data_IF_671465754752
#
_entry.id   IF_671465754752
#
_cell.length_a   1.000
_cell.length_b   1.000
_cell.length_c   1.000
_cell.angle_alpha   90.00
_cell.angle_beta   90.00
_cell.angle_gamma   90.00
#
_symmetry.space_group_name_H-M   'P 1'
#
loop_
_entity.id
_entity.type
_entity.pdbx_description
1 polymer ?
#
# COMPACT_ATOMS: atom_id res chain seq x y z
N UNK A 1 -19.77 5.22 40.53
CA UNK A 1 -18.59 6.66 40.87
C UNK A 1 -17.40 6.02 40.28
N UNK A 2 -17.10 5.33 40.55
CA UNK A 2 -15.84 4.78 39.38
C UNK A 2 -16.06 4.82 37.98
N UNK A 3 -16.88 4.32 37.04
CA UNK A 3 -17.18 4.27 36.03
C UNK A 3 -16.90 5.79 35.01
N UNK A 4 -17.08 7.06 36.17
CA UNK A 4 -17.10 8.37 35.49
C UNK A 4 -15.25 9.15 35.75
N UNK A 5 -14.74 8.22 36.94
CA UNK A 5 -13.21 8.75 37.16
C UNK A 5 -12.66 8.08 36.07
N UNK A 6 -13.05 6.48 35.66
CA UNK A 6 -12.05 6.12 34.25
C UNK A 6 -12.30 6.99 32.86
N UNK A 7 -13.71 7.23 32.52
CA UNK A 7 -14.11 8.01 31.56
C UNK A 7 -13.08 9.51 31.50
N UNK A 8 -12.98 10.43 32.68
CA UNK A 8 -12.68 11.33 32.78
C UNK A 8 -10.72 11.59 32.80
N UNK A 9 -10.57 10.23 33.29
CA UNK A 9 -8.88 10.22 32.94
C UNK A 9 -8.30 9.83 31.72
N UNK A 10 -9.15 8.61 30.89
CA UNK A 10 -9.12 7.85 29.24
C UNK A 10 -9.13 9.89 28.32
N UNK A 11 -10.12 10.53 29.10
CA UNK A 11 -10.16 11.84 27.91
C UNK A 11 -9.12 13.12 28.43
N UNK A 12 -8.94 12.96 29.53
CA UNK A 12 -7.28 13.71 30.07
C UNK A 12 -5.85 13.08 29.26
N UNK A 13 -6.49 11.76 28.95
CA UNK A 13 -4.81 11.17 28.23
C UNK A 13 -5.10 11.44 26.86
N UNK A 14 -6.19 11.97 26.24
CA UNK A 14 -6.28 12.69 24.76
C UNK A 14 -6.43 10.97 24.10
N UNK A 15 -6.74 9.90 24.67
CA UNK A 15 -6.79 8.67 24.02
C UNK A 15 -7.93 8.90 23.04
N UNK A 16 -7.98 8.80 21.86
CA UNK A 16 -9.19 8.73 21.06
C UNK A 16 -9.71 7.49 20.96
N UNK A 17 -10.88 6.84 21.75
CA UNK A 17 -11.40 5.78 21.41
C UNK A 17 -12.29 5.40 19.99
N UNK A 18 -11.25 4.55 19.23
CA UNK A 18 -11.68 4.38 17.55
C UNK A 18 -12.48 3.87 17.81
N UNK A 19 -14.10 3.93 16.90
CA UNK A 19 -15.51 3.49 17.20
C UNK A 19 -15.05 1.94 16.47
N UNK A 20 -16.07 1.34 16.82
CA UNK A 20 -15.84 -0.40 16.72
C UNK A 20 -15.69 -0.78 15.22
N UNK A 21 -16.71 0.00 14.52
CA UNK A 21 -16.22 -0.27 12.84
C UNK A 21 -15.33 -0.24 12.29
N UNK A 22 -14.66 1.00 12.72
CA UNK A 22 -12.86 1.52 12.48
C UNK A 22 -12.21 0.53 12.71
N UNK A 23 -12.03 -0.67 14.01
CA UNK A 23 -11.69 -1.46 14.41
C UNK A 23 -11.56 -2.41 13.38
N UNK A 24 -12.60 -3.19 12.64
CA UNK A 24 -13.17 -3.53 11.66
C UNK A 24 -12.82 -3.53 10.37
N UNK A 25 -13.31 -2.06 9.97
CA UNK A 25 -12.72 -1.96 8.25
C UNK A 25 -11.15 -1.75 8.58
N UNK A 26 -10.65 -1.37 9.14
CA UNK A 26 -9.15 -0.95 8.85
C UNK A 26 -8.44 -2.20 8.75
N UNK A 27 -8.55 -3.77 9.55
CA UNK A 27 -7.67 -4.64 8.85
C UNK A 27 -8.42 -5.20 8.01
N UNK A 28 -9.93 -5.50 7.87
CA UNK A 28 -10.34 -5.61 6.03
C UNK A 28 -9.85 -4.79 5.10
N UNK A 29 -9.78 -3.83 5.09
CA UNK A 29 -9.42 -2.83 3.86
C UNK A 29 -7.74 -3.49 3.57
N UNK A 30 -6.80 -3.45 4.81
CA UNK A 30 -5.35 -4.26 4.56
C UNK A 30 -5.66 -5.47 4.08
N UNK A 31 -6.10 -6.28 4.90
CA UNK A 31 -6.64 -7.67 4.23
C UNK A 31 -6.54 -7.33 2.83
N UNK A 32 -7.87 -6.79 2.26
CA UNK A 32 -8.22 -6.77 1.12
C UNK A 32 -7.10 -6.44 0.00
N UNK A 33 -6.03 -5.37 0.68
CA UNK A 33 -5.03 -4.83 -0.09
C UNK A 33 -4.03 -5.55 -0.38
N UNK A 34 -3.70 -6.48 0.83
CA UNK A 34 -2.89 -7.46 0.39
C UNK A 34 -3.54 -8.52 -0.62
N UNK A 35 -4.13 -9.16 -0.33
CA UNK A 35 -4.55 -10.33 -1.28
C UNK A 35 -4.69 -9.78 -2.79
N UNK A 36 -5.01 -8.34 -3.16
CA UNK A 36 -4.86 -7.90 -4.01
C UNK A 36 -3.44 -7.80 -4.51
N UNK A 37 -2.95 -7.19 -4.18
CA UNK A 37 -1.20 -7.40 -4.28
C UNK A 37 -0.85 -8.55 -3.94
N UNK A 38 -0.75 -9.82 -3.74
CA UNK A 38 -0.25 -11.11 -3.83
C UNK A 38 -1.11 -11.54 -5.29
N UNK A 39 -2.36 -11.54 -5.53
CA UNK A 39 -3.11 -11.83 -6.87
C UNK A 39 -2.17 -10.95 -8.14
N UNK A 40 -2.35 -9.81 -8.37
CA UNK A 40 -1.62 -9.32 -9.05
C UNK A 40 0.16 -9.70 -9.32
N UNK A 41 0.76 -10.06 -8.01
CA UNK A 41 2.11 -10.29 -8.35
C UNK A 41 2.19 -11.89 -9.00
N UNK A 42 1.36 -12.77 -8.51
CA UNK A 42 1.62 -14.04 -9.14
C UNK A 42 1.34 -13.70 -10.61
N UNK A 43 -0.07 -13.41 -11.09
CA UNK A 43 -0.66 -13.15 -12.02
C UNK A 43 0.27 -12.94 -13.31
N UNK A 44 1.24 -11.54 -12.62
CA UNK A 44 1.96 -10.32 -13.54
C UNK A 44 3.11 -11.61 -14.43
N UNK A 45 3.88 -12.20 -14.05
CA UNK A 45 4.82 -13.40 -14.50
C UNK A 45 3.76 -13.86 -15.70
N UNK A 46 2.66 -14.52 -15.19
CA UNK A 46 1.74 -15.22 -16.74
C UNK A 46 1.26 -14.32 -17.58
N UNK A 47 0.83 -12.87 -16.68
CA UNK A 47 0.28 -12.19 -18.26
C UNK A 47 2.01 -11.76 -18.96
N UNK A 48 2.63 -11.28 -18.30
CA UNK A 48 3.84 -10.69 -18.89
C UNK A 48 4.08 -11.92 -20.56
N UNK A 49 4.45 -13.21 -19.66
CA UNK A 49 4.76 -14.35 -20.84
C UNK A 49 3.71 -14.88 -22.05
N UNK A 50 2.68 -15.54 -20.96
CA UNK A 50 1.34 -15.94 -21.84
C UNK A 50 0.41 -14.83 -22.45
N UNK A 51 0.38 -13.54 -22.35
CA UNK A 51 -0.33 -12.95 -22.97
C UNK A 51 0.47 -11.96 -24.16
N UNK A 52 1.06 -11.26 -23.58
CA UNK A 52 2.12 -9.94 -24.32
C UNK A 52 3.45 -10.60 -24.92
N UNK A 53 3.46 -11.98 -24.83
CA UNK A 53 4.57 -12.57 -25.57
C UNK A 53 6.17 -12.17 -25.31
N UNK A 54 6.50 -11.53 -23.86
CA UNK A 54 7.43 -10.93 -23.00
C UNK A 54 8.05 -12.06 -22.97
N UNK A 55 9.54 -11.91 -22.85
CA UNK A 55 10.24 -12.93 -22.11
C UNK A 55 10.08 -13.43 -21.07
N UNK A 56 10.35 -15.02 -20.58
CA UNK A 56 9.61 -15.23 -19.23
C UNK A 56 10.77 -14.36 -18.09
N UNK A 57 12.09 -14.85 -18.60
CA UNK A 57 12.84 -14.17 -17.92
C UNK A 57 13.21 -12.81 -17.66
N UNK A 58 12.59 -12.14 -18.24
CA UNK A 58 12.29 -10.47 -18.25
C UNK A 58 11.50 -10.20 -17.14
N UNK A 59 10.58 -11.18 -17.35
CA UNK A 59 8.95 -11.04 -16.55
C UNK A 59 9.10 -11.53 -15.02
N UNK A 60 9.91 -12.73 -14.58
CA UNK A 60 10.46 -12.83 -13.23
C UNK A 60 11.68 -12.13 -12.64
N UNK A 61 12.66 -11.42 -13.93
CA UNK A 61 13.76 -10.58 -13.15
C UNK A 61 12.71 -9.03 -12.89
N UNK A 62 12.19 -8.69 -13.79
CA UNK A 62 11.07 -7.75 -13.30
C UNK A 62 10.59 -7.67 -12.15
N UNK A 63 10.09 -8.93 -11.26
CA UNK A 63 9.32 -8.97 -9.98
C UNK A 63 9.73 -8.85 -9.52
N UNK A 64 11.57 -9.39 -9.38
CA UNK A 64 12.70 -9.17 -8.68
C UNK A 64 13.16 -7.57 -8.19
N UNK A 65 13.48 -7.17 -9.36
CA UNK A 65 13.71 -5.95 -9.86
C UNK A 65 12.67 -4.64 -8.75
N UNK A 66 11.49 -4.87 -9.11
CA UNK A 66 10.65 -4.60 -8.70
C UNK A 66 10.07 -4.47 -6.74
N UNK A 67 10.93 -5.25 -6.37
CA UNK A 67 10.89 -5.92 -5.00
C UNK A 67 11.81 -5.08 -3.97
N UNK A 68 12.94 -5.19 -4.76
CA UNK A 68 13.95 -4.17 -4.68
C UNK A 68 13.79 -2.49 -5.08
N UNK A 69 12.83 -2.26 -5.64
CA UNK A 69 12.83 -0.93 -5.69
C UNK A 69 11.60 -0.17 -4.85
N UNK A 70 10.38 -1.13 -4.41
CA UNK A 70 9.73 -0.99 -3.20
C UNK A 70 11.01 -0.91 -2.09
N UNK A 71 11.62 -1.55 -1.38
CA UNK A 71 13.03 -1.07 -0.77
C UNK A 71 13.30 0.32 -0.51
N UNK A 72 13.57 0.69 -2.04
CA UNK A 72 13.88 2.06 -1.43
C UNK A 72 12.76 3.13 -1.82
N UNK A 73 11.46 2.78 -2.52
CA UNK A 73 10.66 3.60 -2.34
C UNK A 73 9.40 3.51 -0.83
N UNK A 74 9.93 2.66 -0.10
CA UNK A 74 8.88 2.70 1.11
C UNK A 74 9.61 3.50 2.07
N UNK A 75 11.01 4.18 2.49
CA UNK A 75 11.38 4.59 2.98
C UNK A 75 11.04 6.07 2.89
N UNK A 76 11.29 6.54 1.42
CA UNK A 76 11.00 7.77 0.53
C UNK A 76 9.75 7.98 0.66
N UNK A 77 8.76 7.61 0.80
CA UNK A 77 6.99 7.62 0.93
C UNK A 77 6.89 7.74 2.43
N UNK A 78 7.19 6.93 3.24
CA UNK A 78 7.21 7.38 4.80
C UNK A 78 7.84 8.61 5.36
N UNK A 79 8.52 8.96 5.15
CA UNK A 79 9.10 10.14 5.05
C UNK A 79 8.35 11.27 4.22
N UNK A 80 7.75 11.03 3.23
CA UNK A 80 6.89 12.36 2.44
C UNK A 80 5.92 12.38 3.21
N UNK A 81 5.20 10.98 3.90
CA UNK A 81 3.97 11.45 4.71
C UNK A 81 4.56 11.71 5.83
N UNK A 82 5.21 12.24 6.97
CA UNK A 82 5.86 11.96 8.13
C UNK A 82 5.61 13.76 8.06
N UNK A 83 6.52 14.62 7.17
CA UNK A 83 6.28 15.70 6.34
C UNK A 83 5.08 16.59 6.20
N UNK A 84 3.92 15.84 5.85
CA UNK A 84 2.58 16.15 5.48
C UNK A 84 1.58 16.43 6.20
N UNK A 85 1.33 17.66 7.00
CA UNK A 85 0.30 17.93 7.80
C UNK A 85 -0.95 18.18 7.01
N UNK A 86 -1.89 17.33 6.74
CA UNK A 86 -3.43 17.61 6.29
C UNK A 86 -4.20 18.06 7.05
N UNK A 87 -5.24 18.66 6.71
CA UNK A 87 -6.49 18.83 7.41
C UNK A 87 -7.46 17.59 7.89
N UNK A 88 -7.21 16.61 6.88
CA UNK A 88 -8.33 15.57 6.70
C UNK A 88 -7.43 14.58 7.93
N UNK A 89 -6.49 14.70 8.11
CA UNK A 89 -5.50 13.72 9.17
C UNK A 89 -4.51 13.22 8.09
N UNK A 90 -3.14 13.02 8.76
CA UNK A 90 -2.00 12.56 8.42
C UNK A 90 -2.32 11.19 6.76
N UNK A 91 -2.99 10.49 7.32
CA UNK A 91 -2.80 9.02 6.66
C UNK A 91 -3.72 8.79 5.52
N UNK A 92 -5.08 9.38 5.82
CA UNK A 92 -6.34 9.21 4.89
C UNK A 92 -6.20 9.66 3.41
N UNK A 93 -5.92 10.61 3.24
CA UNK A 93 -5.96 11.36 2.11
C UNK A 93 -4.88 10.21 0.80
N UNK A 94 -3.42 9.64 1.73
CA UNK A 94 -2.73 9.03 1.02
C UNK A 94 -2.83 7.52 0.85
N UNK A 95 -3.89 6.70 1.57
CA UNK A 95 -4.57 5.46 1.33
C UNK A 95 -5.34 5.73 0.38
N UNK A 96 -6.10 6.31 -0.14
CA UNK A 96 -7.13 7.33 -1.26
C UNK A 96 -6.72 7.11 -2.52
N UNK A 97 -5.35 8.12 -2.32
CA UNK A 97 -4.64 8.59 -3.48
C UNK A 97 -3.71 6.85 -3.91
N UNK A 98 -3.35 6.29 -3.08
CA UNK A 98 -2.27 4.67 -3.29
C UNK A 98 -3.90 4.37 -4.24
N UNK A 99 -4.98 4.06 -3.56
CA UNK A 99 -5.61 3.13 -3.70
C UNK A 99 -6.09 3.82 -5.29
N UNK A 100 -6.40 4.85 -5.55
CA UNK A 100 -6.42 5.27 -6.84
C UNK A 100 -5.58 4.99 -7.60
N UNK A 101 -4.33 5.08 -7.58
CA UNK A 101 -2.94 4.78 -8.44
C UNK A 101 -3.33 3.44 -8.54
N UNK A 102 -3.21 2.76 -7.54
CA UNK A 102 -2.90 0.93 -7.67
C UNK A 102 -4.12 0.39 -8.36
N UNK A 103 -5.33 0.94 -8.83
CA UNK A 103 -6.64 0.78 -9.91
C UNK A 103 -6.33 1.15 -10.87
N UNK A 104 -6.15 2.30 -11.42
CA UNK A 104 -5.59 2.81 -12.99
C UNK A 104 -4.57 1.94 -12.77
N UNK A 105 -3.62 1.86 -12.82
CA UNK A 105 -2.26 1.32 -12.93
C UNK A 105 -2.71 -0.55 -13.12
N UNK A 106 -3.18 -0.85 -12.79
CA UNK A 106 -3.58 -2.10 -12.76
C UNK A 106 -4.27 -2.32 -14.41
N UNK A 107 -5.69 -1.78 -14.70
CA UNK A 107 -5.90 -1.40 -16.25
C UNK A 107 -5.10 -0.94 -16.72
N UNK A 108 -4.53 -0.01 -16.85
CA UNK A 108 -3.61 0.11 -18.15
C UNK A 108 -2.34 -0.72 -17.99
N UNK A 109 -2.44 -1.55 -16.53
CA UNK A 109 -1.21 -2.54 -17.33
C UNK A 109 -1.60 -4.58 -17.67
N UNK A 110 -3.22 -4.21 -17.25
CA UNK A 110 -3.68 -5.37 -18.11
C UNK A 110 -4.06 -4.83 -19.45
N UNK A 111 -4.72 -4.23 -19.45
CA UNK A 111 -5.65 -3.68 -21.25
C UNK A 111 -4.81 -2.60 -21.66
N UNK A 112 -4.03 -2.03 -20.88
CA UNK A 112 -3.38 -0.92 -21.61
C UNK A 112 -2.09 -1.53 -22.67
N UNK A 113 -1.36 -2.23 -22.20
CA UNK A 113 -0.17 -2.94 -22.86
C UNK A 113 -0.63 -4.20 -23.72
N UNK A 114 -2.29 -4.90 -23.61
CA UNK A 114 -3.05 -5.06 -24.74
C UNK A 114 -3.14 -5.12 -26.08
N UNK A 115 -3.57 -3.11 -25.92
CA UNK A 115 -3.69 -2.63 -26.83
C UNK A 115 -2.85 -2.56 -27.99
N UNK A 116 -1.18 -2.56 -27.40
CA UNK A 116 -0.36 -1.96 -28.21
C UNK A 116 -0.12 -3.11 -29.15
N UNK A 117 0.39 -2.64 -30.38
CA UNK A 117 0.65 -3.74 -31.47
C UNK A 117 1.14 -4.76 -31.50
N UNK A 118 1.47 -5.73 -31.66
CA UNK A 118 2.47 -6.84 -31.49
C UNK A 118 3.57 -6.47 -32.43
N UNK A 119 3.75 -5.97 -33.13
CA UNK A 119 5.07 -5.25 -34.32
C UNK A 119 5.83 -4.13 -32.87
N UNK A 120 5.19 -3.45 -32.47
CA UNK A 120 6.14 -2.90 -31.03
C UNK A 120 6.44 -3.37 -30.05
N UNK A 121 7.10 -4.69 -30.23
CA UNK A 121 7.37 -5.44 -28.36
C UNK A 121 8.37 -4.60 -27.58
N UNK A 122 9.04 -3.44 -27.78
CA UNK A 122 10.53 -3.00 -27.65
C UNK A 122 9.34 -2.13 -26.74
N UNK A 123 8.41 -1.37 -26.88
CA UNK A 123 7.20 -0.60 -26.68
C UNK A 123 6.19 -1.04 -25.50
N UNK A 124 6.39 -2.89 -25.39
CA UNK A 124 5.73 -3.74 -24.36
C UNK A 124 6.45 -3.39 -23.50
N UNK A 125 7.48 -3.62 -23.71
CA UNK A 125 8.43 -4.08 -22.39
C UNK A 125 8.53 -2.48 -21.08
N UNK A 126 8.49 -1.44 -22.18
CA UNK A 126 8.64 -0.19 -21.58
C UNK A 126 7.20 0.20 -20.84
N UNK A 127 6.41 0.10 -21.84
CA UNK A 127 4.48 0.34 -20.73
C UNK A 127 4.63 -0.70 -20.09
N UNK A 128 5.04 -2.18 -20.20
CA UNK A 128 5.18 -2.99 -18.81
C UNK A 128 6.07 -2.44 -17.73
N UNK A 129 7.11 -2.05 -17.85
CA UNK A 129 7.57 -1.57 -16.61
C UNK A 129 7.05 -0.29 -15.74
N UNK A 130 7.19 0.27 -17.12
CA UNK A 130 6.19 1.63 -16.43
C UNK A 130 4.88 1.87 -15.31
N UNK A 131 4.18 0.79 -15.98
CA UNK A 131 2.68 1.01 -15.23
C UNK A 131 2.63 -0.28 -14.15
N UNK A 132 3.47 -0.95 -14.13
CA UNK A 132 4.00 -1.81 -12.99
C UNK A 132 4.70 -0.94 -11.61
N UNK A 133 5.75 -0.35 -12.53
CA UNK A 133 6.23 0.80 -11.21
C UNK A 133 5.33 1.70 -11.04
N UNK A 134 4.33 2.20 -11.82
CA UNK A 134 3.34 2.78 -11.31
C UNK A 134 2.19 2.30 -10.13
N UNK A 135 2.24 1.13 -10.21
CA UNK A 135 1.27 0.13 -9.11
C UNK A 135 1.72 -0.13 -7.81
N UNK A 136 2.95 -0.09 -7.95
CA UNK A 136 3.92 -0.28 -7.05
C UNK A 136 4.14 0.77 -6.09
N UNK A 137 4.36 1.81 -6.57
CA UNK A 137 4.26 3.04 -5.99
C UNK A 137 2.43 3.35 -5.30
N UNK A 138 1.47 3.06 -6.04
CA UNK A 138 0.63 2.85 -5.59
C UNK A 138 0.36 2.36 -4.21
N UNK A 139 0.87 1.13 -4.33
CA UNK A 139 1.04 0.11 -3.01
C UNK A 139 1.54 0.63 -2.06
N UNK A 140 2.39 1.31 -2.28
CA UNK A 140 3.45 1.92 -1.29
C UNK A 140 2.55 3.02 -0.17
N UNK A 141 1.93 3.48 -0.90
CA UNK A 141 1.48 4.94 -0.74
C UNK A 141 -0.30 4.19 0.20
N UNK A 142 -1.04 3.06 -0.22
CA UNK A 142 -1.57 2.31 0.43
C UNK A 142 -1.36 1.80 1.72
N UNK A 143 0.47 1.01 1.92
CA UNK A 143 0.64 0.41 3.10
C UNK A 143 0.80 1.04 3.99
N UNK A 144 2.38 1.84 3.54
CA UNK A 144 3.05 2.52 4.43
C UNK A 144 2.51 3.94 5.52
N UNK A 145 1.03 4.21 5.23
CA UNK A 145 0.34 4.98 6.09
C UNK A 145 -0.24 3.70 7.76
N UNK A 146 0.17 2.98 7.23
CA UNK A 146 -0.75 2.11 9.03
C UNK A 146 0.00 2.69 9.93
N UNK A 147 -1.50 3.17 10.80
CA UNK A 147 -0.58 3.32 12.53
C UNK A 147 -0.51 1.90 13.37
N UNK A 148 0.94 1.84 13.43
CA UNK A 148 1.20 1.20 14.36
C UNK A 148 0.20 0.96 15.47
N UNK A 149 0.22 0.04 16.21
CA UNK A 149 -0.91 0.40 17.53
C UNK A 149 -0.03 0.60 18.25
N UNK A 150 -0.17 1.57 18.77
CA UNK A 150 0.97 2.10 20.04
C UNK A 150 0.16 1.09 20.97
N UNK A 151 1.66 0.17 21.58
CA UNK A 151 1.54 -1.22 22.38
C UNK A 151 1.07 -0.05 23.50
N UNK A 152 0.04 -0.27 24.80
CA UNK A 152 0.01 0.74 25.92
C UNK A 152 1.79 0.37 26.57
N UNK A 153 2.43 1.43 26.48
CA UNK A 153 3.64 1.76 26.98
C UNK A 153 3.49 1.13 28.54
N UNK A 154 3.90 -0.05 28.67
CA UNK A 154 4.28 -0.62 30.03
C UNK A 154 5.48 0.35 30.84
N UNK A 155 4.65 1.21 31.19
CA UNK A 155 5.26 1.94 32.23
C UNK A 155 5.96 0.96 33.56
N UNK A 156 7.28 1.42 33.58
CA UNK A 156 8.14 0.60 34.39
C UNK A 156 7.70 0.87 35.76
N UNK A 157 6.85 -0.11 36.28
CA UNK A 157 6.83 0.10 37.94
C UNK A 157 7.55 -0.47 39.04
N UNK A 158 8.72 0.67 38.64
CA UNK A 158 9.55 1.01 39.76
C UNK A 158 9.01 0.67 40.85
N UNK A 159 8.90 0.13 41.25
CA UNK A 159 8.69 -0.50 42.72
C UNK A 159 9.67 0.33 43.67
N UNK A 160 8.96 1.14 44.79
CA UNK A 160 9.56 1.81 45.82
C UNK A 160 8.89 1.19 46.70
#
# INVERSE_FOLDING_TARGET
>A
MSNQKEKTTAQAAGMNRAKPYQLVLFPMNNGATNVYYILTMNFIAYYANGVLGLALMFATTMVTVMRLFDAVTDPIIGALIDRTNSKFGKFRPYMVIGNAIMIVSSILLYFGTRIIAPDMQWLRYVCFVLFYALYVIGYTFQTAPQPVPESPAMEPTFVR
#
